data_IF_016718756974
#
_entry.id   IF_016718756974
#
_cell.length_a   1.000
_cell.length_b   1.000
_cell.length_c   1.000
_cell.angle_alpha   90.00
_cell.angle_beta   90.00
_cell.angle_gamma   90.00
#
_symmetry.space_group_name_H-M   'P 1'
#
loop_
_entity.id
_entity.type
_entity.pdbx_description
1 polymer ?
#
# COMPACT_ATOMS: atom_id res chain seq x y z
N UNK A 1 -13.34 5.77 -6.29
CA UNK A 1 -12.71 4.69 -4.88
C UNK A 1 -12.27 5.62 -3.95
N UNK A 2 -11.60 4.89 -2.76
CA UNK A 2 -11.30 5.16 -1.71
C UNK A 2 -10.02 5.49 -1.78
N UNK A 3 -9.06 6.31 -1.55
CA UNK A 3 -8.05 5.79 -1.76
C UNK A 3 -7.24 5.16 -1.01
N UNK A 4 -7.80 4.47 -0.16
CA UNK A 4 -7.93 3.64 0.67
C UNK A 4 -7.53 2.09 0.15
N UNK A 5 -8.85 2.41 -0.68
CA UNK A 5 -9.33 1.01 -1.81
C UNK A 5 -8.07 1.10 -2.95
N UNK A 6 -7.93 2.55 -3.38
CA UNK A 6 -6.97 2.26 -4.64
C UNK A 6 -5.22 1.51 -4.54
N UNK A 7 -4.91 1.79 -3.27
CA UNK A 7 -3.55 1.53 -2.33
C UNK A 7 -3.58 0.30 -2.31
N UNK A 8 -5.08 -0.84 -1.49
CA UNK A 8 -4.85 -2.09 -1.62
C UNK A 8 -5.38 -2.69 -2.99
N UNK A 9 -5.98 -2.79 -4.08
CA UNK A 9 -5.66 -2.68 -5.14
C UNK A 9 -4.58 -2.88 -5.75
N UNK A 10 -3.83 -2.17 -5.27
CA UNK A 10 -2.62 -2.16 -6.59
C UNK A 10 -1.64 -2.96 -5.86
N UNK A 11 -1.53 -3.07 -4.41
CA UNK A 11 -0.96 -3.64 -3.76
C UNK A 11 -1.09 -5.59 -3.96
N UNK A 12 -2.32 -5.88 -4.46
CA UNK A 12 -3.27 -7.21 -4.63
C UNK A 12 -2.85 -7.34 -6.31
N UNK A 13 -2.87 -6.37 -7.17
CA UNK A 13 -2.63 -6.64 -7.94
C UNK A 13 -1.31 -7.03 -8.72
N UNK A 14 -0.25 -5.92 -7.78
CA UNK A 14 1.27 -6.57 -7.85
C UNK A 14 1.81 -8.53 -7.52
N UNK A 15 0.47 -8.75 -6.44
CA UNK A 15 1.01 -10.05 -6.13
C UNK A 15 2.44 -10.01 -4.99
N UNK A 16 2.90 -9.46 -4.83
CA UNK A 16 3.75 -9.33 -4.04
C UNK A 16 4.35 -8.02 -3.40
N UNK A 17 5.13 -8.00 -2.09
CA UNK A 17 5.44 -7.14 -1.29
C UNK A 17 6.03 -5.78 -2.48
N UNK A 18 5.49 -4.50 -1.95
CA UNK A 18 5.62 -3.18 -2.34
C UNK A 18 6.15 -2.00 -1.92
N UNK A 19 7.00 -1.71 -2.31
CA UNK A 19 7.48 -0.49 -1.63
C UNK A 19 6.36 0.89 -1.81
N UNK A 20 6.62 1.84 -0.83
CA UNK A 20 5.61 3.08 -0.66
C UNK A 20 5.62 4.31 -2.13
N UNK A 21 7.29 4.10 -2.45
CA UNK A 21 7.42 4.27 -4.15
C UNK A 21 7.01 3.87 -5.02
N UNK A 22 6.60 2.06 -5.28
CA UNK A 22 6.31 1.73 -6.09
C UNK A 22 4.68 1.72 -6.29
N UNK A 23 4.15 1.58 -5.04
CA UNK A 23 2.66 1.71 -4.91
C UNK A 23 2.60 3.50 -5.43
N UNK A 24 2.94 4.37 -5.27
CA UNK A 24 2.88 5.51 -5.32
C UNK A 24 2.79 5.54 -7.47
N UNK A 25 3.64 4.96 -7.92
CA UNK A 25 3.52 5.02 -9.46
C UNK A 25 2.59 4.14 -9.90
N UNK A 26 2.82 2.90 -9.18
CA UNK A 26 1.27 2.40 -9.82
C UNK A 26 -0.14 3.11 -10.07
N UNK A 27 -0.53 3.96 -8.66
CA UNK A 27 -1.77 4.66 -8.08
C UNK A 27 -1.51 6.22 -9.15
N UNK A 28 -0.22 6.55 -9.27
CA UNK A 28 -0.26 7.67 -10.10
C UNK A 28 -0.17 8.79 -8.58
N UNK A 29 -0.45 8.45 -7.36
CA UNK A 29 -0.24 9.07 -6.30
C UNK A 29 1.16 9.57 -6.16
N UNK A 30 1.00 10.91 -4.81
CA UNK A 30 2.08 11.52 -4.23
C UNK A 30 2.64 9.95 -3.26
N UNK A 31 3.96 9.96 -3.16
CA UNK A 31 4.46 8.97 -2.40
C UNK A 31 4.10 9.44 -0.51
N UNK A 32 4.29 10.44 -0.19
CA UNK A 32 3.76 11.10 1.02
C UNK A 32 2.27 10.47 1.16
N UNK A 33 1.24 10.78 0.78
CA UNK A 33 0.00 10.48 0.58
C UNK A 33 0.01 8.79 0.97
N UNK A 34 1.00 7.63 -0.11
CA UNK A 34 0.16 6.84 0.01
C UNK A 34 0.75 6.50 1.17
N UNK A 35 2.09 6.72 1.74
CA UNK A 35 2.69 6.33 3.07
C UNK A 35 2.16 6.61 4.10
N UNK A 36 0.88 7.76 4.33
CA UNK A 36 0.28 8.03 5.15
C UNK A 36 -1.23 6.60 5.42
N UNK A 37 -1.24 6.65 4.02
CA UNK A 37 -2.65 5.77 3.65
C UNK A 37 -2.36 3.94 4.26
N UNK A 38 -1.06 3.87 3.93
CA UNK A 38 -0.18 2.22 4.32
C UNK A 38 -0.13 2.34 5.82
N UNK A 39 -0.02 3.64 6.53
CA UNK A 39 0.45 3.61 7.61
C UNK A 39 -1.34 3.26 8.58
N UNK A 40 -2.48 4.37 7.77
CA UNK A 40 -3.88 3.77 8.16
C UNK A 40 -4.04 2.12 8.39
N UNK A 41 -3.82 1.89 6.69
CA UNK A 41 -4.16 0.12 6.36
C UNK A 41 -3.46 -0.56 7.67
N UNK A 42 -2.18 -0.42 7.65
CA UNK A 42 -1.28 -1.14 9.17
C UNK A 42 -2.10 -1.04 9.91
N UNK A 43 -2.92 0.17 10.61
CA UNK A 43 -3.55 0.03 11.96
C UNK A 43 -4.65 -0.55 12.06
N UNK A 44 -5.37 -0.45 10.99
CA UNK A 44 -6.58 -1.27 10.59
C UNK A 44 -6.26 -2.89 10.81
N UNK A 45 -4.91 -3.25 10.27
CA UNK A 45 -4.79 -4.37 10.06
C UNK A 45 -5.23 -5.57 8.76
N UNK A 46 -4.99 -4.34 7.75
CA UNK A 46 -5.18 -4.65 6.50
C UNK A 46 -4.30 -4.83 5.45
N UNK A 47 -2.89 -4.44 5.97
CA UNK A 47 -1.93 -4.16 5.04
C UNK A 47 -0.46 -4.80 6.31
N UNK A 48 0.15 -5.63 6.53
CA UNK A 48 1.40 -5.98 6.76
C UNK A 48 2.51 -5.74 6.03
N UNK A 49 3.73 -5.83 7.04
CA UNK A 49 5.28 -5.00 6.24
C UNK A 49 5.78 -6.61 6.59
N UNK A 50 6.30 -7.25 5.71
CA UNK A 50 6.93 -8.82 5.58
C UNK A 50 8.11 -8.00 5.60
N UNK A 51 8.92 -7.14 5.21
CA UNK A 51 10.60 -6.87 5.40
C UNK A 51 9.91 -5.57 5.38
N UNK A 52 11.35 -4.71 6.30
CA UNK A 52 11.53 -3.24 5.74
C UNK A 52 11.31 -2.51 4.71
N UNK A 53 10.49 -1.77 4.57
CA UNK A 53 10.06 -0.37 3.49
C UNK A 53 9.04 -1.60 2.59
N UNK A 54 8.74 -2.76 2.91
CA UNK A 54 7.84 -3.43 1.84
C UNK A 54 6.68 -3.29 2.66
N UNK A 55 5.06 -3.71 1.68
CA UNK A 55 3.93 -4.00 2.59
C UNK A 55 3.27 -4.92 1.50
N UNK A 56 2.38 -5.50 2.16
CA UNK A 56 1.76 -6.38 1.42
C UNK A 56 0.22 -6.54 2.14
N UNK A 57 -1.11 -6.37 1.12
CA UNK A 57 -2.03 -6.85 1.66
C UNK A 57 -2.62 -8.00 2.48
N UNK A 58 -3.13 -7.67 4.01
CA UNK A 58 -2.90 -8.94 4.97
C UNK A 58 -4.66 -9.56 4.71
N UNK A 59 -5.15 -10.35 3.24
CA UNK A 59 -5.92 -11.11 2.95
C UNK A 59 -5.30 -12.58 2.38
#
# INVERSE_FOLDING_TARGET
MDKEEIVLEAMKKAGKPMKSGDIAKETGMDTKEVSKIISALKKEGKVESPKRCYYTPKI
#
